data_IF_591110520184
#
_entry.id   IF_591110520184
#
_cell.length_a   1.000
_cell.length_b   1.000
_cell.length_c   1.000
_cell.angle_alpha   90.00
_cell.angle_beta   90.00
_cell.angle_gamma   90.00
#
_symmetry.space_group_name_H-M   'P 1'
#
loop_
_entity.id
_entity.type
_entity.pdbx_description
1 polymer ?
#
# COMPACT_ATOMS: atom_id res chain seq x y z
N UNK A 1 -3.83 28.33 -27.59
CA UNK A 1 -4.96 27.89 -26.87
C UNK A 1 -4.73 26.29 -26.68
N UNK A 2 -4.14 25.41 -27.52
CA UNK A 2 -4.29 23.96 -27.08
C UNK A 2 -3.16 23.74 -25.99
N UNK A 3 -2.29 23.89 -26.21
CA UNK A 3 -1.43 23.44 -25.18
C UNK A 3 -1.66 24.33 -23.63
N UNK A 4 -2.79 24.98 -23.30
CA UNK A 4 -3.50 25.44 -21.95
C UNK A 4 -5.30 24.58 -21.86
N UNK A 5 -5.15 24.10 -22.72
CA UNK A 5 -6.31 23.59 -22.74
C UNK A 5 -6.53 21.57 -22.48
N UNK A 6 -5.19 21.44 -23.10
CA UNK A 6 -4.91 19.88 -22.55
C UNK A 6 -3.93 20.27 -21.34
N UNK A 7 -3.30 20.87 -20.94
CA UNK A 7 -2.97 21.31 -19.30
C UNK A 7 -4.39 21.18 -18.48
N UNK A 8 -4.99 22.11 -18.66
CA UNK A 8 -6.66 21.67 -17.86
C UNK A 8 -7.10 20.41 -17.69
N UNK A 9 -7.31 20.13 -18.93
CA UNK A 9 -7.82 18.53 -19.36
C UNK A 9 -6.88 17.53 -18.36
N UNK A 10 -5.96 17.60 -18.81
CA UNK A 10 -5.51 16.63 -18.04
C UNK A 10 -4.81 16.47 -16.08
N UNK A 11 -4.63 17.50 -16.18
CA UNK A 11 -4.90 18.20 -14.69
C UNK A 11 -6.48 17.82 -13.89
N UNK A 12 -7.69 17.80 -15.11
CA UNK A 12 -9.15 17.72 -14.46
C UNK A 12 -9.10 16.23 -14.13
N UNK A 13 -8.34 15.64 -15.20
CA UNK A 13 -8.76 13.76 -15.19
C UNK A 13 -7.56 13.40 -14.31
N UNK A 14 -6.20 13.94 -13.81
CA UNK A 14 -5.20 13.75 -12.92
C UNK A 14 -6.59 13.86 -11.66
N UNK A 15 -6.81 14.82 -11.12
CA UNK A 15 -7.82 15.07 -10.07
C UNK A 15 -9.19 14.35 -9.99
N UNK A 16 -9.57 13.47 -11.12
CA UNK A 16 -11.06 13.00 -10.64
C UNK A 16 -10.25 11.15 -10.49
N UNK A 17 -9.58 11.12 -10.57
CA UNK A 17 -8.44 10.24 -10.41
C UNK A 17 -8.02 10.03 -8.80
N UNK A 18 -7.64 11.11 -8.85
CA UNK A 18 -6.66 11.40 -7.16
C UNK A 18 -7.23 11.36 -6.17
N UNK A 19 -6.49 10.86 -4.69
CA UNK A 19 -7.24 10.53 -3.39
C UNK A 19 -7.69 11.72 -2.92
N UNK A 20 -7.13 13.22 -3.21
CA UNK A 20 -7.17 14.21 -2.83
C UNK A 20 -8.86 14.72 -3.32
N UNK A 21 -9.86 14.03 -4.11
CA UNK A 21 -11.01 14.02 -4.20
C UNK A 21 -11.40 13.44 -2.72
N UNK A 22 -11.27 13.00 -2.30
CA UNK A 22 -12.24 12.46 -0.94
C UNK A 22 -11.75 13.15 0.05
N UNK A 23 -12.53 13.91 0.88
CA UNK A 23 -12.63 14.45 2.02
C UNK A 23 -12.25 14.28 3.24
N UNK A 24 -12.04 12.64 3.45
CA UNK A 24 -11.21 12.17 4.58
C UNK A 24 -9.82 12.68 4.32
N UNK A 25 -9.46 12.48 3.01
CA UNK A 25 -7.79 12.07 2.69
C UNK A 25 -7.50 13.98 2.56
N UNK A 26 -8.10 14.62 1.97
CA UNK A 26 -8.07 16.21 2.53
C UNK A 26 -8.05 16.31 4.02
N UNK A 27 -8.67 16.18 4.89
CA UNK A 27 -8.24 16.04 6.18
C UNK A 27 -7.18 15.80 6.91
N UNK A 28 -6.73 14.86 5.80
CA UNK A 28 -5.12 14.47 6.63
C UNK A 28 -4.03 14.96 7.05
N UNK A 29 -4.12 16.16 6.91
CA UNK A 29 -2.76 17.66 6.88
C UNK A 29 -2.51 17.38 8.30
N UNK A 30 -3.39 17.21 9.29
CA UNK A 30 -3.13 16.71 10.58
C UNK A 30 -1.87 15.86 11.16
N UNK A 31 -1.43 14.80 10.16
CA UNK A 31 -0.66 14.00 10.42
C UNK A 31 0.64 14.58 10.11
N UNK A 32 0.72 15.56 9.28
CA UNK A 32 1.75 16.04 8.64
C UNK A 32 2.77 16.51 9.84
N UNK A 33 4.40 16.36 10.00
CA UNK A 33 5.02 16.29 11.43
C UNK A 33 5.21 18.10 11.70
N UNK A 34 5.51 18.74 10.08
CA UNK A 34 5.54 20.28 10.01
C UNK A 34 4.72 20.80 10.87
N UNK A 35 3.49 20.85 9.85
CA UNK A 35 2.02 20.92 9.88
C UNK A 35 1.44 21.11 11.30
N UNK A 36 1.75 19.79 12.37
CA UNK A 36 1.70 19.89 13.39
C UNK A 36 2.31 21.00 15.01
N UNK A 37 3.40 21.06 14.38
CA UNK A 37 3.84 22.69 14.84
C UNK A 37 3.57 23.89 14.66
N UNK A 38 3.58 24.28 13.14
CA UNK A 38 2.79 25.43 12.68
C UNK A 38 1.79 26.27 13.14
N UNK A 39 0.79 24.73 12.89
CA UNK A 39 -0.86 25.36 13.27
C UNK A 39 -1.50 24.44 13.69
N UNK A 40 -1.34 23.97 15.31
CA UNK A 40 -1.94 23.42 15.53
C UNK A 40 -4.02 23.41 15.75
N UNK A 41 -4.19 25.04 15.81
CA UNK A 41 -5.92 25.36 15.51
C UNK A 41 -6.35 24.13 14.33
N UNK A 42 -5.63 24.61 13.28
CA UNK A 42 -5.85 23.89 11.74
C UNK A 42 -6.17 22.32 11.80
N UNK A 43 -4.99 21.92 12.36
CA UNK A 43 -4.35 20.81 12.67
C UNK A 43 -5.69 20.08 13.34
N UNK A 44 -6.39 20.38 14.54
CA UNK A 44 -7.61 20.12 15.82
C UNK A 44 -8.79 19.95 14.41
N UNK A 45 -9.23 21.32 14.12
CA UNK A 45 -10.57 21.19 13.46
C UNK A 45 -10.21 20.04 11.82
N UNK A 46 -8.75 19.38 11.60
CA UNK A 46 -8.87 18.78 10.49
C UNK A 46 -8.96 17.16 11.16
N UNK A 47 -8.33 16.97 12.23
CA UNK A 47 -8.51 15.87 13.04
C UNK A 47 -10.05 15.51 13.74
N UNK A 48 -11.13 16.58 13.47
CA UNK A 48 -12.50 16.48 13.78
C UNK A 48 -13.14 16.19 12.99
N UNK A 49 -12.69 16.50 11.39
CA UNK A 49 -13.41 16.23 10.18
C UNK A 49 -12.99 15.03 9.95
N UNK A 50 -11.59 14.35 10.01
CA UNK A 50 -11.50 12.62 9.79
C UNK A 50 -12.01 11.94 10.76
N UNK A 51 -12.53 12.10 11.88
CA UNK A 51 -12.83 11.33 13.09
C UNK A 51 -14.33 11.68 12.63
N UNK A 52 -15.21 12.37 12.16
CA UNK A 52 -16.28 12.57 11.97
C UNK A 52 -16.81 11.57 10.46
N UNK A 53 -15.78 11.43 9.59
CA UNK A 53 -15.79 10.92 8.28
C UNK A 53 -15.66 9.71 8.64
N UNK A 54 -14.76 9.08 9.66
CA UNK A 54 -14.85 7.50 9.74
C UNK A 54 -16.19 7.12 11.01
N UNK A 55 -16.26 7.73 11.79
CA UNK A 55 -17.49 7.32 12.61
C UNK A 55 -18.70 7.12 11.52
N UNK A 56 -18.67 7.61 10.60
CA UNK A 56 -19.69 7.94 9.51
C UNK A 56 -19.88 6.62 9.16
N UNK A 57 -18.80 6.17 8.82
CA UNK A 57 -18.35 4.94 8.42
C UNK A 57 -18.09 3.56 8.95
N UNK A 58 -18.57 3.92 10.12
CA UNK A 58 -18.48 2.89 11.22
C UNK A 58 -17.14 2.33 11.78
N UNK A 59 -16.25 3.48 11.26
CA UNK A 59 -14.54 3.00 11.62
C UNK A 59 -14.29 3.09 13.17
N UNK A 60 -14.98 3.88 13.58
CA UNK A 60 -14.38 5.06 14.35
C UNK A 60 -16.02 4.88 15.46
N UNK A 61 -16.00 4.03 16.72
CA UNK A 61 -16.99 4.33 17.66
C UNK A 61 -17.39 6.27 18.29
N UNK A 62 -18.56 6.60 17.96
CA UNK A 62 -18.39 7.83 18.26
C UNK A 62 -18.06 8.30 19.86
N UNK A 63 -18.77 7.41 20.67
CA UNK A 63 -18.09 8.00 21.99
C UNK A 63 -16.73 7.82 22.40
N UNK A 64 -15.84 7.36 21.12
CA UNK A 64 -14.20 7.22 21.62
C UNK A 64 -14.19 8.76 20.28
N UNK A 65 -14.77 9.35 20.11
CA UNK A 65 -14.37 10.61 19.21
C UNK A 65 -13.54 11.96 20.59
N UNK A 66 -14.26 11.81 21.41
CA UNK A 66 -13.93 12.73 22.15
C UNK A 66 -12.88 12.50 23.23
N UNK A 67 -12.77 11.08 23.22
CA UNK A 67 -11.66 10.43 23.91
C UNK A 67 -10.17 10.53 22.98
N UNK A 68 -10.20 10.64 22.10
CA UNK A 68 -9.10 10.42 20.61
C UNK A 68 -8.98 12.02 20.49
N UNK A 69 -10.21 13.24 20.17
CA UNK A 69 -9.23 14.58 20.57
C UNK A 69 -8.86 14.85 21.68
N UNK A 70 -9.21 14.35 22.89
CA UNK A 70 -8.34 15.21 24.13
C UNK A 70 -7.22 14.36 24.12
N UNK A 71 -6.85 12.96 23.86
CA UNK A 71 -5.39 12.27 23.76
C UNK A 71 -4.51 13.41 22.99
N UNK A 72 -5.10 13.74 21.88
CA UNK A 72 -4.46 14.42 20.60
C UNK A 72 -4.06 16.07 21.44
N UNK A 73 -4.96 16.58 22.35
CA UNK A 73 -4.66 17.78 22.83
C UNK A 73 -3.15 17.56 23.37
N UNK A 74 -3.08 16.60 24.06
CA UNK A 74 -2.41 15.99 25.35
C UNK A 74 -1.05 15.84 24.83
N UNK A 75 -0.96 14.88 23.50
CA UNK A 75 -0.08 14.52 22.54
C UNK A 75 0.99 15.62 22.32
N UNK A 76 -0.18 16.52 21.71
CA UNK A 76 0.15 17.81 20.79
C UNK A 76 1.50 18.64 22.27
N UNK A 77 0.69 19.31 23.36
CA UNK A 77 1.34 19.48 24.61
C UNK A 77 3.00 19.15 24.70
N UNK A 78 3.13 18.12 24.74
CA UNK A 78 4.24 16.92 24.99
C UNK A 78 5.29 17.36 23.60
N UNK A 79 4.59 17.29 22.35
CA UNK A 79 5.52 18.00 21.03
C UNK A 79 6.08 18.81 21.45
N UNK A 80 5.26 20.34 21.47
CA UNK A 80 5.79 21.55 21.64
C UNK A 80 6.85 21.58 23.10
N UNK A 81 6.23 20.67 23.90
CA UNK A 81 7.43 20.88 25.47
C UNK A 81 8.87 20.24 25.14
N UNK A 82 8.76 19.25 24.78
CA UNK A 82 10.18 18.02 24.40
C UNK A 82 10.73 17.43 23.22
N UNK A 83 9.56 17.75 21.86
CA UNK A 83 10.42 17.25 20.77
C UNK A 83 9.76 18.29 19.56
N UNK A 84 9.58 19.57 19.76
CA UNK A 84 9.38 20.67 18.50
C UNK A 84 10.27 20.57 17.58
N UNK A 85 11.46 20.51 17.68
CA UNK A 85 12.61 20.37 16.76
C UNK A 85 12.66 19.21 15.91
N UNK A 86 12.06 18.03 16.34
CA UNK A 86 12.12 16.74 15.41
C UNK A 86 11.11 16.68 14.69
N UNK A 87 9.98 17.23 14.77
CA UNK A 87 8.87 17.44 14.01
C UNK A 87 9.25 18.55 12.92
N UNK A 88 9.64 19.98 13.28
CA UNK A 88 10.07 20.83 12.53
C UNK A 88 11.35 20.03 11.58
N UNK A 89 11.96 19.59 11.92
CA UNK A 89 13.58 18.85 10.94
C UNK A 89 12.57 17.46 9.95
N UNK A 90 11.53 17.26 10.51
CA UNK A 90 11.35 15.78 10.04
C UNK A 90 11.39 16.16 7.85
N UNK A 91 12.06 15.23 7.25
CA UNK A 91 11.86 15.10 6.04
C UNK A 91 11.87 13.41 5.12
N UNK A 92 10.52 13.54 4.59
CA UNK A 92 9.83 12.79 3.89
C UNK A 92 10.83 11.87 3.08
N UNK A 93 11.91 12.67 2.88
CA UNK A 93 13.25 11.89 1.67
C UNK A 93 14.02 11.16 2.73
N UNK A 94 14.23 11.27 3.89
CA UNK A 94 15.30 10.61 4.57
C UNK A 94 14.74 9.86 5.56
N UNK A 95 13.25 10.29 6.36
CA UNK A 95 12.72 9.13 7.35
C UNK A 95 11.32 9.15 7.01
N UNK A 96 10.90 7.83 7.37
CA UNK A 96 9.29 6.97 7.20
C UNK A 96 9.01 7.71 8.77
N UNK A 97 7.89 8.20 8.11
CA UNK A 97 6.59 8.58 8.78
C UNK A 97 5.82 7.60 10.10
N UNK A 98 5.77 6.49 9.69
CA UNK A 98 5.25 5.85 10.40
C UNK A 98 5.92 5.34 11.63
N UNK A 99 7.39 4.91 11.30
CA UNK A 99 8.44 4.83 12.21
C UNK A 99 8.90 6.02 13.05
N UNK A 100 8.46 7.12 12.49
CA UNK A 100 8.97 8.56 13.00
C UNK A 100 7.52 8.24 14.31
N UNK A 101 6.11 8.28 13.68
CA UNK A 101 4.69 7.84 14.37
C UNK A 101 4.69 7.17 15.49
N UNK A 102 5.51 6.04 14.92
CA UNK A 102 5.24 5.09 16.21
C UNK A 102 6.29 5.47 17.44
N UNK A 103 7.49 6.06 17.10
CA UNK A 103 8.34 6.30 18.22
C UNK A 103 7.74 7.55 18.92
N UNK A 104 7.13 8.36 18.48
CA UNK A 104 6.61 9.56 19.40
C UNK A 104 4.99 9.43 19.90
N UNK A 105 4.67 8.66 19.14
CA UNK A 105 2.96 8.48 19.51
C UNK A 105 3.01 6.86 20.00
N UNK A 106 3.27 6.04 18.99
CA UNK A 106 2.74 4.40 19.22
C UNK A 106 3.57 3.66 20.54
N UNK A 107 4.60 4.17 21.36
CA UNK A 107 5.01 4.09 22.24
C UNK A 107 4.54 3.92 23.49
N UNK A 108 3.61 4.82 23.46
CA UNK A 108 2.80 5.62 24.81
C UNK A 108 1.46 5.17 25.08
N UNK A 109 1.12 4.38 25.91
CA UNK A 109 -0.30 4.01 26.08
C UNK A 109 -1.29 4.62 26.41
N UNK A 110 -1.19 5.77 27.08
CA UNK A 110 -1.57 6.98 27.46
C UNK A 110 -2.78 7.29 25.83
N UNK A 111 -1.82 6.86 24.76
CA UNK A 111 -2.56 7.58 23.35
C UNK A 111 -2.66 6.51 22.82
N UNK A 112 -3.14 5.32 23.70
CA UNK A 112 -3.97 4.16 22.02
C UNK A 112 -4.66 4.16 21.48
N UNK A 113 -6.01 5.00 21.68
CA UNK A 113 -7.14 4.93 20.60
C UNK A 113 -6.46 6.24 19.67
N UNK A 114 -5.58 6.58 20.12
CA UNK A 114 -5.16 8.30 18.76
C UNK A 114 -4.83 7.29 17.68
N UNK A 115 -3.25 5.99 17.99
CA UNK A 115 -2.62 5.50 17.55
C UNK A 115 -3.05 4.53 16.69
N UNK A 116 -4.07 4.01 17.03
CA UNK A 116 -5.31 3.20 16.54
C UNK A 116 -5.84 4.13 15.20
N UNK A 117 -6.05 5.00 14.85
CA UNK A 117 -6.84 5.79 14.09
C UNK A 117 -5.82 6.44 13.54
N UNK A 118 -4.50 6.71 14.10
CA UNK A 118 -3.46 7.14 13.06
C UNK A 118 -2.95 6.02 12.42
N UNK A 119 -2.57 5.36 12.97
CA UNK A 119 -2.39 3.50 12.04
C UNK A 119 -3.39 3.33 10.93
N UNK A 120 -4.51 3.15 11.18
CA UNK A 120 -6.02 2.79 10.34
C UNK A 120 -5.31 3.87 9.11
N UNK A 121 -5.17 5.09 9.35
CA UNK A 121 -4.94 6.30 8.09
C UNK A 121 -3.63 6.37 7.28
N UNK A 122 -2.34 5.73 8.50
CA UNK A 122 -1.30 5.56 7.33
C UNK A 122 -1.15 3.68 6.64
N UNK A 123 -2.16 3.68 6.51
CA UNK A 123 -2.53 2.06 6.04
C UNK A 123 -3.56 2.44 4.72
N UNK A 124 -4.00 3.43 4.77
CA UNK A 124 -5.57 3.81 3.67
C UNK A 124 -4.98 3.88 2.54
N UNK A 125 -3.47 4.34 2.65
CA UNK A 125 -2.58 4.44 1.55
C UNK A 125 -1.82 3.49 1.10
N UNK A 126 -2.11 2.17 0.76
CA UNK A 126 -2.16 1.05 0.50
C UNK A 126 -2.85 0.18 -0.50
N UNK A 127 -2.91 1.56 -1.63
CA UNK A 127 -3.24 1.41 -3.13
C UNK A 127 -2.05 1.38 -4.18
N UNK A 128 -2.25 0.86 -5.13
CA UNK A 128 -1.35 0.40 -6.11
C UNK A 128 -1.04 2.01 -6.50
N UNK A 129 -0.61 2.97 -5.86
CA UNK A 129 -0.31 4.51 -6.41
C UNK A 129 1.17 4.54 -6.17
N UNK A 130 2.08 4.81 -7.11
CA UNK A 130 2.92 5.21 -6.87
C UNK A 130 4.25 6.32 -6.30
N UNK A 131 2.95 7.13 -5.72
CA UNK A 131 3.46 8.30 -4.75
C UNK A 131 3.47 7.14 -2.89
N UNK A 132 2.49 6.21 -3.01
CA UNK A 132 2.50 5.53 -1.88
C UNK A 132 3.65 4.38 -1.63
N UNK A 133 4.33 4.15 -2.72
CA UNK A 133 5.19 3.31 -2.38
C UNK A 133 6.57 3.94 -1.77
N UNK A 134 6.26 4.87 -0.70
CA UNK A 134 7.21 5.90 -0.23
C UNK A 134 6.92 5.34 1.74
N UNK A 135 5.85 4.44 1.82
CA UNK A 135 5.39 3.81 2.74
C UNK A 135 5.84 2.20 2.61
N UNK A 136 5.84 1.68 1.14
CA UNK A 136 6.24 0.67 1.00
C UNK A 136 7.86 -0.48 1.02
N UNK A 137 7.60 -1.10 2.53
CA UNK A 137 8.82 -1.48 2.81
C UNK A 137 9.53 -2.49 1.70
N UNK A 138 8.20 -2.86 0.25
CA UNK A 138 8.86 -3.52 -1.34
C UNK A 138 9.16 -2.51 -2.07
N UNK A 139 9.31 -1.30 -1.62
CA UNK A 139 9.48 0.09 -2.70
C UNK A 139 10.74 -0.45 -3.64
N UNK A 140 11.88 -0.45 -2.94
CA UNK A 140 13.38 -1.07 -3.20
C UNK A 140 13.25 -2.13 -3.98
N UNK A 141 12.06 -3.31 -3.54
CA UNK A 141 12.09 -4.63 -4.41
C UNK A 141 11.35 -4.47 -5.56
N UNK A 142 10.68 -3.06 -6.03
CA UNK A 142 9.33 -3.26 -6.56
C UNK A 142 9.67 -2.48 -8.40
N UNK A 143 9.99 -3.39 -9.42
CA UNK A 143 9.71 -2.77 -10.67
C UNK A 143 8.90 -2.94 -11.22
N UNK A 144 8.46 -2.15 -12.27
CA UNK A 144 7.22 -1.98 -13.21
C UNK A 144 7.11 -3.58 -14.03
N UNK A 145 6.14 -4.07 -14.40
CA UNK A 145 5.54 -5.65 -15.08
C UNK A 145 6.16 -6.76 -14.19
N UNK A 146 6.13 -6.84 -13.19
CA UNK A 146 6.91 -8.19 -11.94
C UNK A 146 5.48 -9.04 -11.67
N UNK A 147 5.73 -10.39 -12.21
CA UNK A 147 5.20 -11.05 -11.55
C UNK A 147 5.10 -11.66 -10.16
N UNK A 148 4.22 -12.03 -9.44
CA UNK A 148 3.92 -11.86 -7.95
C UNK A 148 4.90 -12.75 -7.69
N UNK A 149 5.46 -14.02 -8.18
CA UNK A 149 6.79 -15.12 -8.19
C UNK A 149 7.98 -14.47 -7.73
N UNK A 150 8.43 -13.38 -8.51
CA UNK A 150 9.17 -12.50 -9.24
C UNK A 150 9.41 -11.59 -7.84
N UNK A 151 8.43 -11.17 -7.18
CA UNK A 151 8.34 -10.40 -6.14
C UNK A 151 8.88 -10.54 -5.38
N UNK A 152 8.19 -11.91 -4.81
CA UNK A 152 8.45 -13.05 -3.60
C UNK A 152 9.84 -13.18 -3.48
N UNK A 153 10.53 -13.33 -4.78
CA UNK A 153 11.81 -14.45 -4.45
C UNK A 153 12.67 -13.19 -4.35
N UNK A 154 12.62 -11.81 -4.75
CA UNK A 154 13.79 -10.81 -4.82
C UNK A 154 13.43 -10.26 -3.26
N UNK A 155 11.83 -10.19 -2.66
CA UNK A 155 12.24 -10.07 -1.21
C UNK A 155 12.82 -10.72 -0.05
N UNK A 156 12.90 -11.92 -0.52
CA UNK A 156 13.39 -12.89 0.15
C UNK A 156 14.94 -12.81 0.37
N UNK A 157 15.56 -12.23 -1.24
CA UNK A 157 16.95 -11.93 -0.62
C UNK A 157 17.44 -10.98 -0.27
N UNK A 158 16.46 -9.83 -0.36
CA UNK A 158 17.08 -8.62 0.50
C UNK A 158 16.34 -8.64 1.95
N UNK A 159 15.52 -9.55 2.31
CA UNK A 159 15.31 -9.75 4.12
C UNK A 159 16.29 -10.75 4.08
N UNK A 160 16.90 -11.81 3.67
CA UNK A 160 18.05 -12.38 3.73
C UNK A 160 19.61 -11.38 4.32
N UNK A 161 19.37 -10.19 2.98
CA UNK A 161 20.61 -9.37 3.15
C UNK A 161 20.51 -8.45 4.37
N UNK A 162 19.33 -7.68 4.94
CA UNK A 162 19.11 -7.40 6.04
C UNK A 162 19.85 -8.05 7.00
N UNK A 163 18.81 -9.26 7.32
CA UNK A 163 19.05 -9.78 8.17
C UNK A 163 20.76 -10.35 8.53
N UNK A 164 21.60 -10.74 7.27
CA UNK A 164 22.91 -10.65 7.57
C UNK A 164 23.82 -9.10 7.99
N UNK A 165 23.14 -8.79 8.24
CA UNK A 165 23.92 -6.81 8.63
C UNK A 165 24.39 -6.54 7.32
N UNK A 166 24.26 -6.74 6.51
CA UNK A 166 24.21 -5.85 4.70
C UNK A 166 25.21 -6.93 3.73
N UNK A 167 25.73 -6.67 2.46
CA UNK A 167 26.50 -7.60 1.55
C UNK A 167 27.60 -8.35 2.35
N UNK A 168 28.15 -7.26 2.76
CA UNK A 168 29.72 -8.09 3.45
C UNK A 168 30.19 -9.05 3.97
N UNK A 169 28.21 -9.26 4.69
CA UNK A 169 28.15 -9.96 5.99
C UNK A 169 27.96 -11.58 5.29
N UNK A 170 27.86 -11.28 3.84
CA UNK A 170 27.24 -12.64 3.29
C UNK A 170 27.71 -13.86 2.73
N UNK A 171 28.14 -14.42 3.78
CA UNK A 171 29.02 -15.78 3.02
C UNK A 171 28.66 -16.64 2.07
N UNK A 172 29.05 -16.46 0.95
CA UNK A 172 28.36 -17.47 0.00
C UNK A 172 28.93 -18.61 -0.08
N UNK A 173 28.00 -19.57 0.00
CA UNK A 173 27.75 -20.69 0.38
C UNK A 173 28.11 -21.76 -0.89
N UNK A 174 28.13 -22.98 -0.66
CA UNK A 174 28.67 -24.08 -1.71
C UNK A 174 26.77 -24.41 -2.37
N UNK A 175 26.13 -24.26 -1.64
CA UNK A 175 24.45 -25.09 -2.10
C UNK A 175 24.32 -23.47 -2.79
N UNK A 176 24.64 -21.88 -2.30
CA UNK A 176 24.21 -20.92 -3.41
C UNK A 176 24.64 -21.09 -4.86
N UNK A 177 26.12 -21.20 -4.94
CA UNK A 177 26.84 -21.58 -5.99
C UNK A 177 25.82 -22.69 -6.82
N UNK A 178 25.77 -23.94 -5.95
CA UNK A 178 25.04 -24.97 -6.82
C UNK A 178 23.52 -24.58 -7.24
N UNK A 179 22.93 -23.62 -6.32
CA UNK A 179 21.70 -23.43 -7.05
C UNK A 179 21.45 -22.57 -8.05
N UNK A 180 22.38 -21.51 -7.73
CA UNK A 180 22.71 -20.56 -9.13
C UNK A 180 22.94 -21.28 -10.73
N UNK A 181 24.29 -22.42 -10.50
CA UNK A 181 24.33 -22.74 -11.64
C UNK A 181 23.19 -23.70 -12.11
N UNK A 182 22.02 -24.27 -11.21
CA UNK A 182 21.22 -24.58 -11.57
C UNK A 182 19.95 -23.68 -12.10
N UNK A 183 19.98 -22.80 -12.33
CA UNK A 183 18.65 -21.91 -12.06
C UNK A 183 18.43 -21.80 -13.32
N UNK A 184 19.30 -21.95 -14.87
CA UNK A 184 18.87 -21.97 -15.75
C UNK A 184 18.10 -23.01 -16.63
N UNK A 185 18.43 -24.23 -16.00
CA UNK A 185 17.63 -25.45 -16.11
C UNK A 185 16.44 -25.43 -15.74
N UNK A 186 16.49 -25.11 -14.06
CA UNK A 186 15.03 -24.78 -13.43
C UNK A 186 13.96 -24.09 -14.66
N UNK A 187 14.41 -22.96 -15.07
CA UNK A 187 13.95 -22.32 -15.77
C UNK A 187 13.76 -22.49 -16.78
N UNK A 188 14.24 -23.47 -17.36
CA UNK A 188 14.07 -23.93 -18.94
C UNK A 188 12.80 -25.01 -18.81
N UNK A 189 13.55 -25.83 -17.17
CA UNK A 189 11.76 -26.73 -16.80
C UNK A 189 10.45 -26.07 -16.60
N UNK A 190 9.95 -25.25 -16.06
CA UNK A 190 9.21 -24.47 -15.85
C UNK A 190 8.68 -23.53 -16.99
N UNK A 191 9.23 -23.53 -18.06
CA UNK A 191 8.73 -22.88 -19.45
C UNK A 191 8.29 -24.09 -20.44
N UNK A 192 8.68 -24.91 -20.22
CA UNK A 192 7.98 -26.41 -20.59
C UNK A 192 6.75 -26.77 -19.67
N UNK A 193 6.77 -26.68 -18.27
CA UNK A 193 5.66 -26.86 -17.82
C UNK A 193 4.04 -26.01 -18.18
N UNK A 194 4.77 -24.72 -18.77
CA UNK A 194 3.78 -23.63 -18.50
C UNK A 194 3.58 -23.95 -20.23
N UNK A 195 3.92 -24.29 -20.93
CA UNK A 195 3.30 -24.58 -22.58
C UNK A 195 2.77 -25.49 -22.51
N UNK A 196 3.01 -27.11 -21.31
CA UNK A 196 1.92 -27.51 -21.44
C UNK A 196 0.74 -28.21 -20.62
N UNK A 197 0.60 -26.70 -19.37
CA UNK A 197 -0.48 -26.69 -18.84
C UNK A 197 -1.32 -25.65 -20.28
N UNK A 198 -0.59 -24.18 -20.32
CA UNK A 198 -1.53 -24.27 -21.81
C UNK A 198 -2.19 -25.19 -22.62
N UNK A 199 -1.77 -25.75 -23.52
CA UNK A 199 -1.68 -27.24 -24.45
C UNK A 199 -3.21 -27.96 -23.58
N UNK A 200 -3.34 -28.03 -22.34
CA UNK A 200 -4.16 -28.64 -21.74
C UNK A 200 -5.16 -27.74 -21.54
N UNK A 201 -5.08 -26.52 -20.88
CA UNK A 201 -6.00 -25.57 -20.95
C UNK A 201 -7.08 -25.29 -22.49
N UNK A 202 -6.29 -24.87 -23.24
CA UNK A 202 -6.46 -24.58 -24.52
C UNK A 202 -8.37 -25.89 -25.28
N UNK A 203 -7.14 -27.49 -24.89
CA UNK A 203 -7.69 -28.85 -25.09
C UNK A 203 -9.60 -28.68 -23.96
N UNK A 204 -9.20 -28.09 -23.00
CA UNK A 204 -10.43 -28.26 -22.20
C UNK A 204 -11.48 -27.07 -22.36
N UNK A 205 -10.84 -26.40 -22.97
CA UNK A 205 -11.43 -25.27 -23.46
C UNK A 205 -12.67 -25.41 -24.97
N UNK A 206 -11.67 -26.28 -25.46
CA UNK A 206 -12.29 -26.55 -26.75
C UNK A 206 -13.22 -27.78 -26.25
N UNK A 207 -12.60 -28.25 -25.97
CA UNK A 207 -14.00 -29.64 -25.57
C UNK A 207 -15.22 -29.42 -24.56
N UNK A 208 -14.78 -27.89 -23.81
CA UNK A 208 -16.30 -27.30 -22.96
C UNK A 208 -16.94 -26.13 -24.35
N UNK A 209 -16.33 -25.95 -25.49
CA UNK A 209 -17.23 -25.17 -26.60
C UNK A 209 -17.76 -26.37 -27.09
N UNK A 210 -17.26 -27.38 -27.40
CA UNK A 210 -18.11 -28.67 -28.41
C UNK A 210 -18.94 -29.27 -27.73
N UNK A 211 -18.99 -29.36 -26.09
CA UNK A 211 -20.22 -30.01 -25.30
C UNK A 211 -21.06 -29.02 -25.33
N UNK A 212 -20.88 -27.30 -25.38
CA UNK A 212 -21.92 -26.59 -25.31
C UNK A 212 -22.47 -26.18 -26.88
N UNK A 213 -22.51 -26.62 -28.06
CA UNK A 213 -22.47 -26.68 -29.25
C UNK A 213 -23.61 -28.01 -29.17
N UNK A 214 -23.35 -29.21 -28.28
CA UNK A 214 -23.80 -30.64 -28.42
C UNK A 214 -25.19 -30.25 -27.97
N UNK A 215 -25.28 -29.36 -26.93
CA UNK A 215 -26.37 -29.32 -25.85
C UNK A 215 -26.94 -28.61 -26.52
N UNK A 216 -26.88 -27.08 -26.69
CA UNK A 216 -27.83 -26.36 -27.72
C UNK A 216 -28.58 -27.21 -29.01
N UNK A 217 -27.68 -27.76 -29.72
CA UNK A 217 -28.29 -29.19 -30.91
C UNK A 217 -29.20 -30.19 -30.25
N UNK A 218 -28.55 -30.37 -29.28
CA UNK A 218 -30.02 -31.20 -28.74
C UNK A 218 -31.27 -30.63 -27.98
N UNK A 219 -31.64 -29.77 -27.88
CA UNK A 219 -32.11 -28.48 -27.34
C UNK A 219 -32.88 -28.01 -28.33
N UNK A 220 -32.20 -27.66 -29.21
CA UNK A 220 -32.81 -27.27 -30.90
C UNK A 220 -33.93 -28.39 -31.44
N UNK A 221 -33.51 -30.02 -31.38
CA UNK A 221 -33.78 -30.71 -31.95
C UNK A 221 -35.40 -30.95 -31.19
N UNK A 222 -35.48 -30.98 -29.83
CA UNK A 222 -36.35 -31.37 -28.42
C UNK A 222 -37.03 -30.17 -29.13
N UNK A 223 -37.17 -28.92 -29.18
CA UNK A 223 -38.03 -27.89 -29.66
C UNK A 223 -38.98 -27.86 -30.52
N UNK A 224 -38.17 -29.06 -31.88
CA UNK A 224 -38.76 -29.23 -33.36
C UNK A 224 -39.49 -30.73 -33.35
N UNK A 225 -40.04 -31.06 -32.20
CA UNK A 225 -41.07 -32.54 -32.22
C UNK A 225 -42.21 -31.77 -31.39
#
# INVERSE_FOLDING_TARGET
MQCRDFLKTTASKVLEKSLIKYKLVRSMKWLQPKAIVTDHVSCLKQLEITLNCLSTLGRVDENKCDTIKAQYRQWYNQIISNSSVDFQSFDSSFQRLDVFFKDHLGRQSEFKDLWTVVRFLLMLSHGQAQVERGFSVNKEVMSTNMAEKTLVAKRTISDFIDFSGGIDNIIVTKQMLMAARASREKYRHHLDQLAEEKKKDGLKRKREEDFGELDNLKQKKNALR
#
